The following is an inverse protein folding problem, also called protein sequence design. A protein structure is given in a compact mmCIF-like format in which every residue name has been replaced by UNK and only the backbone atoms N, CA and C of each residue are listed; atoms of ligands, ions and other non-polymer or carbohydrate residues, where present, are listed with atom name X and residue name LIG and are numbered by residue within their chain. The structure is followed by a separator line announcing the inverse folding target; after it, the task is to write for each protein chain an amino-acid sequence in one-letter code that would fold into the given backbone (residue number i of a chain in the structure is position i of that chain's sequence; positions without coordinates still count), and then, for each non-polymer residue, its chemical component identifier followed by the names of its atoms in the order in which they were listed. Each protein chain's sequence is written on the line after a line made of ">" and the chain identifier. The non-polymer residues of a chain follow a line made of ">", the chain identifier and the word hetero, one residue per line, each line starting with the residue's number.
data_IF_488921062465
#
_entry.id   IF_488921062465
#
_cell.length_a   1.000
_cell.length_b   1.000
_cell.length_c   1.000
_cell.angle_alpha   90.00
_cell.angle_beta   90.00
_cell.angle_gamma   90.00
#
_symmetry.space_group_name_H-M   'P 1'
#
loop_
_entity.id
_entity.type
_entity.pdbx_description
1 polymer ?
#
# COMPACT_ATOMS: atom_id res chain seq x y z
N UNK A 1 7.17 -75.71 -32.01
CA UNK A 1 7.18 -74.61 -32.06
C UNK A 1 6.16 -73.30 -32.02
N UNK A 2 6.46 -72.93 -30.60
CA UNK A 2 6.01 -72.18 -29.79
C UNK A 2 6.08 -70.66 -30.26
N UNK A 3 5.02 -69.49 -30.63
CA UNK A 3 5.46 -67.93 -30.87
C UNK A 3 4.83 -67.20 -30.25
N UNK A 4 5.96 -66.64 -30.16
CA UNK A 4 6.34 -65.34 -29.40
C UNK A 4 5.04 -64.00 -29.88
N UNK A 5 3.92 -63.95 -28.77
CA UNK A 5 3.23 -62.69 -28.82
C UNK A 5 2.72 -62.22 -27.32
N UNK A 6 3.85 -61.46 -26.97
CA UNK A 6 3.26 -61.26 -25.47
C UNK A 6 4.04 -59.28 -25.28
N UNK A 7 5.06 -58.87 -26.04
CA UNK A 7 5.97 -57.89 -25.26
C UNK A 7 5.42 -56.44 -26.06
N UNK A 8 4.29 -56.66 -27.18
CA UNK A 8 4.03 -55.16 -27.91
C UNK A 8 3.54 -54.15 -27.05
N UNK A 9 2.23 -54.87 -26.15
CA UNK A 9 0.95 -53.89 -25.41
C UNK A 9 1.89 -53.44 -24.22
N UNK A 10 3.02 -53.47 -23.66
CA UNK A 10 2.93 -53.27 -22.13
C UNK A 10 3.94 -51.61 -22.88
N UNK A 11 4.97 -51.60 -23.69
CA UNK A 11 5.70 -51.03 -23.97
C UNK A 11 4.61 -49.73 -24.84
N UNK A 12 3.45 -49.70 -25.31
CA UNK A 12 2.77 -49.18 -26.04
C UNK A 12 2.00 -47.84 -25.12
N UNK A 13 1.72 -48.71 -23.86
CA UNK A 13 0.37 -47.82 -23.07
C UNK A 13 1.51 -47.13 -22.47
N UNK A 14 2.94 -47.54 -21.75
CA UNK A 14 3.62 -46.57 -20.71
C UNK A 14 4.40 -45.46 -21.73
N UNK A 15 4.68 -45.58 -23.22
CA UNK A 15 5.11 -44.28 -24.18
C UNK A 15 3.44 -43.37 -24.30
N UNK A 16 2.49 -44.30 -24.28
CA UNK A 16 1.59 -42.86 -24.10
C UNK A 16 1.03 -42.07 -23.08
N UNK A 17 1.05 -42.76 -21.66
CA UNK A 17 1.39 -41.93 -20.82
C UNK A 17 2.57 -41.24 -20.84
N UNK A 18 3.37 -41.47 -20.68
CA UNK A 18 4.71 -40.56 -20.98
C UNK A 18 4.27 -39.26 -21.71
N UNK A 19 4.31 -39.64 -22.84
CA UNK A 19 3.78 -38.56 -24.31
C UNK A 19 2.91 -37.63 -23.48
N UNK A 20 1.50 -38.23 -22.86
CA UNK A 20 0.68 -37.16 -22.10
C UNK A 20 1.27 -36.47 -21.34
N UNK A 21 1.78 -36.92 -20.48
CA UNK A 21 2.39 -36.43 -19.15
C UNK A 21 3.43 -35.03 -19.84
N UNK A 22 4.31 -35.34 -20.81
CA UNK A 22 5.25 -34.40 -21.47
C UNK A 22 4.53 -33.27 -22.13
N UNK A 23 3.21 -33.59 -22.82
CA UNK A 23 2.29 -32.94 -23.50
C UNK A 23 1.50 -31.67 -22.86
N UNK A 24 0.77 -32.56 -21.83
CA UNK A 24 0.05 -31.51 -20.54
C UNK A 24 1.49 -30.38 -19.95
N UNK A 25 2.53 -31.27 -19.36
CA UNK A 25 3.50 -30.16 -19.23
C UNK A 25 4.51 -29.57 -20.07
N UNK A 26 4.20 -29.72 -21.18
CA UNK A 26 4.56 -28.86 -22.26
C UNK A 26 3.76 -27.53 -22.53
N UNK A 27 2.17 -27.74 -22.34
CA UNK A 27 0.95 -26.78 -22.06
C UNK A 27 1.10 -26.16 -21.24
N UNK A 28 1.50 -26.81 -19.87
CA UNK A 28 1.26 -26.13 -18.68
C UNK A 28 2.44 -25.44 -18.67
N UNK A 29 3.59 -25.29 -19.01
CA UNK A 29 4.81 -24.18 -19.25
C UNK A 29 4.46 -23.41 -20.81
N UNK A 30 3.49 -23.28 -21.71
CA UNK A 30 3.51 -22.72 -22.52
C UNK A 30 2.68 -21.75 -21.84
N UNK A 31 1.44 -22.09 -21.24
CA UNK A 31 0.69 -21.33 -20.84
C UNK A 31 1.16 -20.48 -19.49
N UNK A 32 2.38 -20.86 -18.81
CA UNK A 32 3.54 -20.54 -17.67
C UNK A 32 4.29 -19.25 -18.76
N UNK A 33 4.92 -19.29 -19.50
CA UNK A 33 5.02 -18.46 -20.45
C UNK A 33 4.62 -17.46 -20.93
N UNK A 34 2.90 -17.42 -20.88
CA UNK A 34 2.51 -16.73 -22.05
C UNK A 34 1.45 -15.88 -20.39
N UNK A 35 1.87 -15.94 -19.30
CA UNK A 35 1.18 -15.07 -18.53
C UNK A 35 2.39 -13.82 -17.91
N UNK A 36 1.33 -12.73 -17.99
CA UNK A 36 2.07 -11.53 -17.38
C UNK A 36 2.99 -11.25 -16.37
N UNK A 37 4.59 -10.93 -16.80
CA UNK A 37 4.94 -10.96 -14.98
C UNK A 37 4.52 -10.49 -13.92
N UNK A 38 3.64 -9.58 -13.95
CA UNK A 38 3.11 -9.07 -12.98
C UNK A 38 2.10 -9.70 -12.20
N UNK A 39 1.13 -10.43 -13.24
CA UNK A 39 0.18 -11.63 -12.60
C UNK A 39 1.15 -12.71 -11.59
N UNK A 40 2.01 -12.86 -12.45
CA UNK A 40 2.96 -14.38 -12.00
C UNK A 40 3.53 -13.66 -10.63
N UNK A 41 4.00 -12.88 -10.23
CA UNK A 41 4.52 -11.76 -8.98
C UNK A 41 3.69 -11.29 -8.41
N UNK A 42 2.14 -11.27 -8.30
CA UNK A 42 1.20 -10.77 -7.68
C UNK A 42 0.77 -11.98 -7.12
N UNK A 43 0.38 -13.10 -7.72
CA UNK A 43 0.10 -14.10 -7.73
C UNK A 43 0.70 -15.21 -6.41
N UNK A 44 1.84 -14.78 -6.29
CA UNK A 44 3.01 -15.60 -5.63
C UNK A 44 2.65 -14.47 -4.04
N UNK A 45 2.45 -13.11 -4.58
CA UNK A 45 2.83 -12.23 -3.20
C UNK A 45 1.90 -12.35 -1.97
N UNK A 46 0.32 -12.64 -3.09
CA UNK A 46 -0.77 -12.45 -2.22
C UNK A 46 -1.46 -14.09 -1.76
N UNK A 47 -0.60 -15.20 -2.43
CA UNK A 47 -0.34 -16.44 -1.72
C UNK A 47 0.19 -16.46 -0.17
N UNK A 48 1.64 -16.17 -0.66
CA UNK A 48 2.18 -15.52 0.22
C UNK A 48 1.50 -14.97 1.96
N UNK A 49 0.66 -13.49 1.74
CA UNK A 49 0.02 -12.83 2.43
C UNK A 49 -1.33 -13.57 3.16
N UNK A 50 -1.90 -14.18 2.24
CA UNK A 50 -3.02 -15.43 2.76
C UNK A 50 -2.09 -16.29 3.65
N UNK A 51 -1.16 -17.15 3.44
CA UNK A 51 -0.79 -18.12 4.31
C UNK A 51 0.12 -17.68 5.80
N UNK A 52 -0.04 -16.23 5.86
CA UNK A 52 0.46 -15.62 6.85
C UNK A 52 -0.85 -15.13 7.46
N UNK A 53 -1.96 -14.97 7.05
CA UNK A 53 -2.92 -14.15 7.45
C UNK A 53 -3.36 -15.13 9.35
N UNK A 54 -3.35 -14.24 10.25
CA UNK A 54 -3.56 -15.05 11.80
C UNK A 54 -5.56 -15.39 11.99
N UNK A 55 -5.24 -16.07 12.85
CA UNK A 55 -6.66 -17.07 12.95
C UNK A 55 -7.61 -16.09 13.34
N UNK A 56 -7.43 -14.99 13.95
CA UNK A 56 -8.45 -13.69 13.75
C UNK A 56 -8.87 -12.75 12.89
N UNK A 57 -7.97 -13.46 11.92
CA UNK A 57 -7.96 -12.86 10.15
C UNK A 57 -7.01 -11.39 10.03
N UNK A 58 -6.34 -11.16 11.00
CA UNK A 58 -5.77 -10.06 11.40
C UNK A 58 -4.27 -10.12 10.10
N UNK A 59 -3.75 -9.39 10.14
CA UNK A 59 -1.79 -9.33 10.34
C UNK A 59 -1.28 -8.86 10.86
N UNK A 60 -0.13 -8.91 11.36
CA UNK A 60 1.41 -7.78 11.65
C UNK A 60 2.59 -7.67 10.97
N UNK A 61 3.62 -7.40 11.26
CA UNK A 61 4.40 -6.67 10.60
C UNK A 61 5.19 -8.15 9.59
N UNK A 62 5.37 -9.14 9.65
CA UNK A 62 5.47 -10.06 9.37
C UNK A 62 4.14 -11.84 9.79
N UNK A 63 3.24 -11.24 9.51
CA UNK A 63 2.32 -12.58 9.89
C UNK A 63 1.54 -12.37 10.94
N UNK A 64 1.88 -11.30 11.93
CA UNK A 64 1.44 -11.41 13.11
C UNK A 64 1.58 -12.62 14.22
N UNK A 65 0.21 -13.09 14.80
CA UNK A 65 0.26 -14.37 15.89
C UNK A 65 0.92 -15.95 14.87
N UNK A 66 0.87 -15.51 13.46
CA UNK A 66 1.40 -16.68 12.66
C UNK A 66 2.82 -16.30 12.42
N UNK A 67 3.28 -15.41 12.57
CA UNK A 67 4.81 -15.07 12.13
C UNK A 67 6.10 -16.20 12.41
N UNK A 68 6.81 -16.32 11.29
CA UNK A 68 8.26 -16.86 11.79
C UNK A 68 8.82 -15.46 12.07
N UNK A 69 9.67 -15.27 13.22
CA UNK A 69 11.15 -14.50 12.99
C UNK A 69 12.11 -14.65 12.29
N UNK A 70 12.53 -13.67 11.46
CA UNK A 70 13.54 -13.99 10.36
C UNK A 70 14.99 -13.61 11.23
N UNK A 71 16.12 -14.69 10.75
CA UNK A 71 17.07 -14.43 11.32
C UNK A 71 17.52 -13.03 11.28
N UNK A 72 18.13 -12.31 12.90
CA UNK A 72 18.70 -11.06 12.85
C UNK A 72 17.29 -10.17 13.18
N UNK A 73 16.15 -10.27 12.95
CA UNK A 73 15.44 -9.44 12.49
C UNK A 73 14.60 -8.78 13.83
N UNK A 74 14.43 -7.81 14.51
CA UNK A 74 13.83 -7.96 15.75
C UNK A 74 12.27 -6.81 15.03
N UNK A 75 11.24 -7.81 15.94
CA UNK A 75 9.66 -7.87 15.81
C UNK A 75 9.50 -6.83 16.85
N UNK A 76 8.44 -5.57 16.73
CA UNK A 76 8.53 -4.40 17.10
C UNK A 76 7.01 -4.88 18.15
N UNK A 77 6.29 -5.73 17.42
CA UNK A 77 5.31 -6.37 17.82
C UNK A 77 4.92 -7.49 17.15
N UNK A 78 4.40 -8.39 18.35
CA UNK A 78 4.14 -10.37 17.47
C UNK A 78 3.18 -10.38 17.16
N UNK A 79 2.32 -9.24 17.36
CA UNK A 79 0.60 -9.89 16.95
C UNK A 79 0.53 -9.12 15.84
N UNK A 80 -1.23 -9.30 15.61
CA UNK A 80 -1.74 -9.02 14.60
C UNK A 80 -2.43 -7.51 15.03
N UNK A 81 -1.90 -6.53 13.82
CA UNK A 81 -2.26 -5.48 14.26
C UNK A 81 -3.13 -4.68 12.66
N UNK A 82 -3.67 -3.39 13.11
CA UNK A 82 -4.95 -2.46 12.23
C UNK A 82 -4.46 -2.01 10.65
N UNK A 83 -2.89 -1.56 10.86
CA UNK A 83 -2.56 -1.13 9.95
C UNK A 83 -1.80 -1.65 8.89
N UNK A 84 -1.57 -3.04 9.49
CA UNK A 84 -0.68 -4.13 8.27
C UNK A 84 -2.03 -5.39 8.25
N UNK A 85 -2.82 -4.95 8.96
CA UNK A 85 -4.58 -6.07 8.39
C UNK A 85 -4.84 -4.87 7.37
N UNK A 86 -5.04 -3.35 7.46
CA UNK A 86 -6.09 -2.78 6.15
C UNK A 86 -5.12 -2.62 5.26
N UNK A 87 -3.99 -2.69 4.96
CA UNK A 87 -3.10 -2.65 3.60
C UNK A 87 -2.89 -4.04 2.76
N UNK A 88 -2.89 -4.96 4.03
CA UNK A 88 -3.10 -6.12 3.37
C UNK A 88 -4.54 -6.75 2.39
N UNK A 89 -5.61 -6.70 3.31
CA UNK A 89 -7.33 -6.36 2.71
C UNK A 89 -7.24 -5.49 1.47
N UNK A 90 -6.61 -4.55 1.26
CA UNK A 90 -6.68 -3.90 0.40
C UNK A 90 -5.83 -4.33 -0.88
N UNK A 91 -4.63 -4.99 -0.58
CA UNK A 91 -4.37 -5.57 -1.46
C UNK A 91 -5.20 -6.76 -2.62
N UNK A 92 -5.37 -7.46 -1.09
CA UNK A 92 -6.73 -8.40 -1.93
C UNK A 92 -7.84 -7.85 -2.37
N UNK A 93 -7.68 -6.57 -2.09
CA UNK A 93 -9.66 -6.58 -2.76
C UNK A 93 -9.14 -5.95 -4.38
N UNK A 94 -7.56 -5.24 -4.37
CA UNK A 94 -7.29 -4.88 -6.10
C UNK A 94 -7.00 -5.96 -6.47
N UNK A 95 -6.39 -7.10 -6.14
CA UNK A 95 -6.31 -8.45 -6.94
C UNK A 95 -7.94 -8.79 -7.90
N UNK A 96 -9.04 -8.43 -7.21
CA UNK A 96 -10.00 -8.78 -7.89
C UNK A 96 -10.81 -10.13 -7.03
N UNK A 97 -10.53 -9.95 -6.07
CA UNK A 97 -11.07 -10.54 -4.45
C UNK A 97 -11.96 -9.64 -4.52
N UNK A 98 -13.45 -9.94 -3.52
CA UNK A 98 -14.06 -9.19 -3.05
C UNK A 98 -14.90 -9.79 -2.08
N UNK A 99 -15.26 -9.34 -0.88
CA UNK A 99 -16.09 -9.91 0.17
C UNK A 99 -17.19 -10.98 -0.35
N UNK A 100 -17.69 -10.98 -1.70
CA UNK A 100 -18.66 -11.82 -1.75
C UNK A 100 -18.43 -12.56 -3.32
N UNK A 101 -16.89 -12.82 -3.67
CA UNK A 101 -17.00 -13.50 -4.81
C UNK A 101 -15.10 -13.30 -4.88
N UNK A 102 -14.39 -14.57 -5.45
CA UNK A 102 -12.96 -14.23 -5.33
C UNK A 102 -12.81 -15.80 -4.43
N UNK A 103 -11.49 -16.14 -5.01
CA UNK A 103 -10.77 -17.19 -3.86
C UNK A 103 -10.68 -16.80 -3.14
N UNK A 104 -10.09 -15.45 -2.18
CA UNK A 104 -9.84 -15.13 -0.94
C UNK A 104 -11.06 -14.21 -0.27
N UNK A 105 -11.75 -14.40 -0.88
CA UNK A 105 -13.15 -14.33 0.11
C UNK A 105 -12.90 -13.82 1.16
N UNK A 106 -13.03 -15.13 1.67
CA UNK A 106 -12.97 -15.53 3.37
C UNK A 106 -12.08 -14.83 3.93
N UNK A 107 -10.75 -15.02 3.35
CA UNK A 107 -9.75 -14.09 3.76
C UNK A 107 -10.14 -12.79 4.07
N UNK A 108 -10.96 -12.10 2.95
CA UNK A 108 -11.05 -10.45 2.90
C UNK A 108 -12.37 -9.96 4.17
N UNK A 109 -13.09 -11.19 4.04
CA UNK A 109 -14.01 -10.79 4.97
C UNK A 109 -13.65 -11.22 6.51
N UNK A 110 -12.59 -11.92 6.87
CA UNK A 110 -12.31 -12.01 8.41
C UNK A 110 -11.47 -10.98 8.45
N UNK A 111 -10.79 -10.30 7.62
CA UNK A 111 -9.80 -9.13 7.76
C UNK A 111 -10.69 -7.95 8.31
N UNK A 112 -12.32 -7.63 7.17
CA UNK A 112 -12.93 -6.95 7.94
C UNK A 112 -13.40 -7.09 9.20
N UNK A 113 -13.54 -8.50 9.71
CA UNK A 113 -13.88 -8.53 11.13
C UNK A 113 -13.27 -7.97 11.62
N UNK A 114 -11.94 -8.18 11.51
CA UNK A 114 -11.08 -7.75 12.69
C UNK A 114 -10.99 -6.29 12.59
N UNK A 115 -10.61 -5.43 11.42
CA UNK A 115 -10.82 -4.01 11.65
C UNK A 115 -12.20 -3.84 12.68
N UNK A 116 -13.50 -3.76 11.96
CA UNK A 116 -14.65 -3.79 12.82
C UNK A 116 -14.82 -3.78 13.54
N UNK A 117 -13.98 -4.90 14.16
CA UNK A 117 -13.86 -4.62 15.89
C UNK A 117 -12.82 -3.60 16.59
N UNK A 118 -12.25 -3.97 16.21
CA UNK A 118 -11.18 -2.80 16.76
C UNK A 118 -12.27 -1.29 16.89
N UNK A 119 -12.50 -1.06 15.49
CA UNK A 119 -13.36 0.01 15.55
C UNK A 119 -14.18 0.38 16.15
N UNK A 120 -14.88 -0.41 16.58
CA UNK A 120 -16.19 -0.65 17.54
C UNK A 120 -16.20 -0.28 18.82
N UNK A 121 -14.68 -0.92 19.38
CA UNK A 121 -14.00 -1.35 20.46
C UNK A 121 -13.56 0.07 20.92
N UNK A 122 -12.96 1.17 19.96
CA UNK A 122 -12.22 2.50 20.37
C UNK A 122 -13.17 3.53 20.43
N UNK A 123 -12.77 4.18 21.80
CA UNK A 123 -13.71 5.59 22.01
C UNK A 123 -14.11 6.16 20.93
N UNK A 124 -15.10 7.14 20.96
CA UNK A 124 -15.50 7.87 20.36
C UNK A 124 -14.58 9.14 19.65
N UNK A 125 -13.60 9.28 20.91
CA UNK A 125 -12.83 10.77 20.79
C UNK A 125 -11.31 10.26 20.60
N UNK A 126 -10.70 11.07 20.30
CA UNK A 126 -9.25 10.95 19.91
C UNK A 126 -9.14 9.85 18.73
N UNK A 127 -7.86 10.00 18.30
CA UNK A 127 -7.64 9.90 16.52
C UNK A 127 -7.38 8.15 16.66
N UNK A 128 -7.05 7.13 17.35
CA UNK A 128 -6.49 6.19 17.54
C UNK A 128 -8.20 5.01 16.95
N UNK A 129 -7.97 4.07 16.74
CA UNK A 129 -8.81 3.33 16.24
C UNK A 129 -9.27 1.84 17.07
N UNK A 130 -7.67 1.46 17.45
CA UNK A 130 -7.14 0.17 18.15
C UNK A 130 -6.39 0.70 19.69
N UNK A 131 -6.09 -0.24 20.41
CA UNK A 131 -5.58 0.06 21.93
C UNK A 131 -3.88 -0.66 21.64
N UNK A 132 -3.92 -1.06 20.67
CA UNK A 132 -2.38 -1.57 20.07
C UNK A 132 -1.72 -0.21 18.81
N UNK A 133 -0.38 0.33 20.24
CA UNK A 133 0.01 1.23 19.57
C UNK A 133 1.35 0.80 19.54
N UNK A 134 2.71 1.70 18.28
CA UNK A 134 3.85 1.61 18.45
C UNK A 134 4.92 0.08 17.78
N UNK A 135 3.74 -0.52 16.67
CA UNK A 135 4.05 -1.15 15.87
C UNK A 135 5.06 -0.72 14.91
N UNK A 136 5.68 -1.14 14.09
CA UNK A 136 6.75 -0.40 12.83
C UNK A 136 5.71 0.61 12.59
N UNK A 137 4.95 -0.36 11.64
CA UNK A 137 4.00 1.09 10.33
C UNK A 137 3.77 1.73 11.06
N UNK A 138 3.28 1.92 12.28
CA UNK A 138 2.70 3.07 12.97
C UNK A 138 4.28 4.22 13.65
N UNK A 139 4.76 3.61 13.75
CA UNK A 139 6.13 4.54 14.43
C UNK A 139 6.91 4.77 12.95
N UNK A 140 7.01 4.72 11.84
CA UNK A 140 7.81 4.90 10.12
C UNK A 140 6.38 6.10 10.01
N UNK A 141 4.82 5.37 9.39
CA UNK A 141 4.39 6.44 8.93
C UNK A 141 3.35 6.98 9.36
N UNK A 142 3.34 6.91 10.84
CA UNK A 142 2.88 7.59 12.18
C UNK A 142 1.81 6.91 12.92
N UNK A 143 1.92 7.88 14.28
CA UNK A 143 0.90 6.58 15.40
C UNK A 143 -0.63 6.41 15.49
N UNK A 144 -0.79 6.95 14.03
CA UNK A 144 -2.21 6.87 13.32
C UNK A 144 -2.70 6.14 12.62
N UNK A 145 -1.62 5.85 11.82
CA UNK A 145 -2.10 5.38 10.27
C UNK A 145 -2.56 4.22 10.23
N UNK A 146 -2.97 3.33 10.60
CA UNK A 146 -4.13 2.44 11.35
C UNK A 146 -5.18 3.37 11.12
N UNK A 147 -6.17 4.44 11.53
CA UNK A 147 -6.75 5.24 11.32
C UNK A 147 -6.72 5.56 9.57
N UNK A 148 -6.01 5.73 9.20
CA UNK A 148 -5.80 6.79 7.62
C UNK A 148 -6.68 5.23 6.85
N UNK A 149 -5.49 4.30 6.53
CA UNK A 149 -5.96 3.14 5.94
C UNK A 149 -6.92 2.38 6.33
N UNK A 150 -7.44 2.13 7.14
CA UNK A 150 -8.86 1.54 7.95
C UNK A 150 -9.69 2.52 7.14
N UNK A 151 -10.38 4.18 7.49
CA UNK A 151 -11.16 4.89 7.10
C UNK A 151 -10.81 4.46 4.72
N UNK A 152 -9.58 4.34 4.20
CA UNK A 152 -9.73 4.53 2.87
C UNK A 152 -10.27 3.13 2.50
N UNK A 153 -9.96 1.57 3.21
CA UNK A 153 -10.00 0.46 2.96
C UNK A 153 -11.81 0.44 3.30
N UNK A 154 -12.06 0.95 4.09
CA UNK A 154 -13.80 0.69 4.54
C UNK A 154 -14.67 1.42 3.46
N UNK A 155 -13.86 2.69 2.86
CA UNK A 155 -14.63 3.55 2.23
C UNK A 155 -14.35 2.13 0.93
N UNK A 156 -14.01 1.72 0.56
CA UNK A 156 -14.14 1.03 -1.03
C UNK A 156 -14.74 0.00 -1.02
N UNK A 157 -14.77 -1.01 0.37
CA UNK A 157 -16.40 -1.63 0.42
C UNK A 157 -16.91 -1.09 1.17
N UNK A 158 -17.68 0.03 1.33
CA UNK A 158 -19.11 0.35 1.52
C UNK A 158 -19.94 0.10 0.26
N UNK A 159 -20.65 -0.97 0.69
CA UNK A 159 -21.88 -1.40 0.15
C UNK A 159 -21.45 -2.52 -0.57
N UNK A 160 -20.44 -3.05 -0.17
CA UNK A 160 -20.11 -4.29 -1.09
C UNK A 160 -19.94 -5.23 -0.37
N UNK A 161 -19.60 -5.48 1.10
CA UNK A 161 -20.23 -6.83 1.48
C UNK A 161 -21.77 -7.88 1.40
N UNK A 162 -21.93 -7.89 0.69
CA UNK A 162 -23.28 -8.38 0.28
C UNK A 162 -24.19 -9.10 1.22
N UNK A 163 -24.03 -8.41 2.36
CA UNK A 163 -24.94 -8.18 3.75
C UNK A 163 -25.06 -6.98 4.04
N UNK A 164 -26.76 -6.48 4.27
CA UNK A 164 -27.24 -5.05 4.23
C UNK A 164 -26.64 -4.66 5.98
N UNK A 165 -26.75 -5.72 7.17
CA UNK A 165 -26.28 -5.53 8.08
C UNK A 165 -24.55 -4.90 8.55
N UNK A 166 -23.94 -5.64 7.57
CA UNK A 166 -23.05 -5.95 7.85
C UNK A 166 -22.01 -4.67 7.19
N UNK A 167 -23.07 -4.12 5.59
CA UNK A 167 -22.57 -2.72 5.12
C UNK A 167 -23.17 -1.68 5.78
N UNK A 168 -24.09 -1.97 6.70
CA UNK A 168 -24.47 -0.88 8.02
C UNK A 168 -23.26 -0.91 8.76
N UNK A 169 -22.45 -1.69 9.40
CA UNK A 169 -21.25 -1.46 10.00
C UNK A 169 -20.06 -1.46 9.79
N UNK A 170 -20.19 -1.45 8.71
CA UNK A 170 -18.92 -0.71 7.72
C UNK A 170 -19.05 0.65 7.29
N UNK A 171 -20.31 1.12 6.98
CA UNK A 171 -20.90 2.42 6.82
C UNK A 171 -20.55 3.40 8.19
N UNK A 172 -20.83 2.32 9.22
CA UNK A 172 -20.98 3.26 10.82
C UNK A 172 -19.47 3.27 11.22
N UNK A 173 -18.57 2.59 11.13
CA UNK A 173 -17.34 2.55 10.89
C UNK A 173 -16.66 3.39 10.85
N UNK A 174 -16.75 3.27 9.19
CA UNK A 174 -16.30 4.84 8.09
C UNK A 174 -16.40 5.80 8.82
N UNK A 175 -17.49 6.04 9.39
CA UNK A 175 -18.00 7.55 9.38
C UNK A 175 -17.34 7.82 10.93
N UNK A 176 -17.37 6.87 11.69
CA UNK A 176 -16.66 6.66 13.12
C UNK A 176 -15.12 7.48 12.70
N UNK A 177 -14.43 6.46 11.32
CA UNK A 177 -13.07 7.01 11.22
C UNK A 177 -12.80 8.50 11.08
N UNK A 178 -13.90 8.84 9.94
CA UNK A 178 -13.81 9.84 9.45
C UNK A 178 -14.10 11.27 10.30
N UNK A 179 -15.11 11.01 11.39
CA UNK A 179 -15.23 12.11 12.39
C UNK A 179 -13.59 11.96 13.22
N UNK A 180 -13.27 10.83 13.15
CA UNK A 180 -12.07 11.17 14.64
C UNK A 180 -11.33 11.44 13.59
N UNK A 181 -10.65 11.36 12.18
CA UNK A 181 -9.95 12.11 11.40
C UNK A 181 -10.20 13.64 11.57
N UNK A 182 -11.18 14.28 11.28
CA UNK A 182 -11.94 15.38 10.89
C UNK A 182 -11.57 16.30 12.59
N UNK A 183 -11.85 15.64 13.53
CA UNK A 183 -11.53 16.31 15.01
C UNK A 183 -10.13 16.76 15.38
N UNK A 184 -9.45 15.48 14.75
CA UNK A 184 -7.67 15.66 15.54
C UNK A 184 -6.89 15.95 14.19
N UNK A 185 -7.72 16.69 13.03
CA UNK A 185 -6.83 17.74 12.27
C UNK A 185 -6.36 18.98 12.82
N UNK A 186 -4.83 18.86 12.67
CA UNK A 186 -3.99 20.54 13.27
C UNK A 186 -4.44 21.31 12.76
N UNK A 187 -4.24 22.89 13.51
CA UNK A 187 -4.24 24.02 13.28
C UNK A 187 -3.43 24.15 11.43
N UNK A 188 -2.67 23.49 11.39
CA UNK A 188 -1.62 24.46 10.01
C UNK A 188 -2.54 23.81 9.09
N UNK A 189 -3.99 22.59 9.10
CA UNK A 189 -4.50 21.83 7.99
C UNK A 189 -3.86 20.02 8.15
N UNK A 190 -2.72 20.35 9.01
CA UNK A 190 -1.97 18.22 8.54
C UNK A 190 -2.22 17.71 9.61
N UNK A 191 -2.10 16.58 9.53
CA UNK A 191 -2.19 14.89 10.47
C UNK A 191 -0.91 14.90 11.04
N UNK A 192 0.65 15.66 10.80
CA UNK A 192 2.09 15.51 11.09
C UNK A 192 2.21 15.33 12.63
N UNK A 193 1.44 14.38 13.09
CA UNK A 193 1.45 14.14 14.62
C UNK A 193 2.93 13.76 14.79
N UNK A 194 3.57 14.17 16.05
CA UNK A 194 4.24 13.31 16.63
C UNK A 194 4.82 11.87 17.02
N UNK A 195 5.42 11.09 16.37
CA UNK A 195 5.86 10.19 17.10
C UNK A 195 5.91 8.86 15.79
N UNK A 196 5.93 9.28 14.43
CA UNK A 196 6.38 9.03 13.41
C UNK A 196 7.81 9.40 12.60
N UNK A 197 8.16 8.65 11.76
CA UNK A 197 9.53 9.18 11.11
C UNK A 197 9.26 9.79 10.18
N UNK A 198 7.97 9.40 9.26
CA UNK A 198 8.00 10.88 8.16
C UNK A 198 6.54 10.82 8.52
N UNK A 199 5.96 11.86 9.51
CA UNK A 199 4.63 12.70 9.43
C UNK A 199 3.66 13.08 8.27
N UNK A 200 4.25 13.18 7.44
CA UNK A 200 3.91 13.93 6.07
C UNK A 200 3.00 12.62 5.24
N UNK A 201 3.82 11.73 5.94
CA UNK A 201 3.09 10.39 4.68
C UNK A 201 1.51 10.50 5.77
N UNK A 202 1.49 10.70 7.17
CA UNK A 202 0.16 10.54 7.30
C UNK A 202 -1.04 11.88 6.99
N UNK A 203 -0.46 12.60 7.03
CA UNK A 203 -1.11 13.71 6.37
C UNK A 203 -1.60 13.33 4.71
N UNK A 204 -0.81 13.11 3.99
CA UNK A 204 -1.38 12.53 2.70
C UNK A 204 -2.25 11.00 2.95
N UNK A 205 -2.30 10.63 3.64
CA UNK A 205 -3.01 8.79 4.18
C UNK A 205 -4.43 9.65 4.54
N UNK A 206 -4.40 10.43 5.53
CA UNK A 206 -5.58 10.96 6.17
C UNK A 206 -6.69 11.79 4.66
N UNK A 207 -5.59 12.55 4.02
CA UNK A 207 -6.60 13.44 3.60
C UNK A 207 -6.97 12.70 1.91
N UNK A 208 -6.28 11.51 1.73
CA UNK A 208 -6.92 10.12 0.69
C UNK A 208 -8.31 9.51 1.18
N UNK A 209 -7.96 9.74 2.20
CA UNK A 209 -9.20 8.59 2.90
C UNK A 209 -10.12 9.53 2.85
N UNK A 210 -10.07 10.35 3.44
CA UNK A 210 -11.45 11.87 3.82
C UNK A 210 -11.95 11.78 2.11
N UNK A 211 -10.84 12.03 1.17
CA UNK A 211 -11.19 12.12 -0.45
C UNK A 211 -12.10 10.96 -1.08
N UNK A 212 -11.49 9.75 -0.82
CA UNK A 212 -12.66 8.59 -1.31
C UNK A 212 -13.76 8.22 -0.13
N UNK A 213 -13.78 8.48 0.40
CA UNK A 213 -14.71 8.56 1.24
C UNK A 213 -16.21 9.78 1.28
N UNK A 214 -15.46 10.54 1.02
CA UNK A 214 -16.68 12.02 0.19
C UNK A 214 -17.52 11.45 -1.12
N UNK A 215 -16.26 10.39 -1.80
CA UNK A 215 -16.96 10.06 -2.82
C UNK A 215 -17.74 8.49 -3.26
N UNK A 216 -17.51 8.36 -2.12
CA UNK A 216 -18.20 7.17 -1.69
C UNK A 216 -19.66 7.52 -0.80
N UNK A 217 -19.79 9.11 -0.96
CA UNK A 217 -21.31 9.83 -0.25
C UNK A 217 -21.45 9.93 1.26
N UNK A 218 -19.88 9.81 2.25
CA UNK A 218 -19.59 10.50 3.25
C UNK A 218 -19.84 11.56 3.38
N UNK A 219 -20.73 11.71 4.45
CA UNK A 219 -20.21 13.43 4.86
C UNK A 219 -19.01 13.74 5.28
N UNK A 220 -18.25 14.51 4.57
CA UNK A 220 -17.02 15.40 5.05
C UNK A 220 -16.89 16.07 5.09
N UNK A 221 -16.12 16.94 6.15
CA UNK A 221 -16.35 18.48 6.58
C UNK A 221 -15.71 19.48 5.38
N UNK A 222 -16.06 20.20 4.69
CA UNK A 222 -15.50 20.81 3.31
C UNK A 222 -14.12 21.61 4.24
N UNK A 223 -14.06 21.99 5.08
CA UNK A 223 -13.63 23.02 5.64
C UNK A 223 -12.23 22.33 5.98
N UNK A 224 -11.94 21.10 6.43
CA UNK A 224 -11.32 20.33 7.01
C UNK A 224 -10.44 19.78 5.23
N UNK A 225 -11.28 19.69 4.58
CA UNK A 225 -10.57 19.38 2.74
C UNK A 225 -9.89 20.66 2.45
N UNK A 226 -10.57 22.02 2.67
CA UNK A 226 -9.84 23.18 2.39
C UNK A 226 -8.27 23.12 3.20
N UNK A 227 -8.24 23.02 4.22
CA UNK A 227 -6.99 23.30 5.17
C UNK A 227 -6.12 22.45 4.51
N UNK A 228 -6.46 21.50 4.24
CA UNK A 228 -5.47 20.44 3.80
C UNK A 228 -5.12 20.64 2.57
N UNK A 229 -5.72 20.91 1.98
CA UNK A 229 -5.47 21.83 0.41
C UNK A 229 -4.16 23.29 0.72
N UNK A 230 -4.94 24.24 1.72
CA UNK A 230 -3.99 24.98 2.14
C UNK A 230 -2.74 24.69 2.51
N UNK A 231 -2.78 23.90 2.89
CA UNK A 231 -1.18 23.49 3.62
C UNK A 231 -0.91 23.10 2.89
N UNK A 232 -0.73 22.07 2.00
CA UNK A 232 -0.44 21.35 0.77
C UNK A 232 0.34 22.17 -0.27
N UNK A 233 -0.59 23.15 -0.85
CA UNK A 233 -0.48 24.54 -1.76
C UNK A 233 0.67 25.53 -1.18
N UNK A 234 1.15 25.42 0.36
CA UNK A 234 2.02 26.26 1.07
C UNK A 234 3.20 25.42 0.78
N UNK A 235 3.46 23.94 1.27
CA UNK A 235 4.49 23.11 1.64
C UNK A 235 4.93 23.09 -0.26
N UNK A 236 4.06 22.99 -1.19
CA UNK A 236 4.40 22.54 -2.56
C UNK A 236 5.21 24.23 -3.41
N UNK A 237 4.63 25.23 -2.92
CA UNK A 237 5.29 26.45 -3.85
C UNK A 237 6.74 26.90 -2.89
N UNK A 238 6.90 26.42 -1.97
CA UNK A 238 7.97 26.97 -1.21
C UNK A 238 9.79 26.40 -1.33
N UNK A 239 9.25 26.34 -2.78
CA UNK A 239 10.81 25.86 -3.84
C UNK A 239 11.99 25.66 -3.31
N UNK A 240 12.47 24.30 -3.56
CA UNK A 240 14.06 24.03 -3.57
C UNK A 240 14.99 25.17 -2.47
N UNK A 241 14.77 25.10 -1.27
CA UNK A 241 15.47 24.67 -0.14
C UNK A 241 16.00 23.58 0.42
N UNK A 242 17.09 23.60 0.74
CA UNK A 242 17.91 22.00 1.82
C UNK A 242 16.62 21.93 2.83
N UNK A 243 16.65 20.93 2.97
CA UNK A 243 16.33 20.28 4.38
C UNK A 243 16.46 21.41 5.63
N UNK A 244 15.66 22.40 5.94
CA UNK A 244 15.66 23.55 6.77
C UNK A 244 14.35 23.95 7.22
N UNK A 245 13.34 23.04 8.59
CA UNK A 245 12.72 23.68 9.21
C UNK A 245 11.24 23.35 9.13
N UNK A 246 10.85 22.14 8.99
CA UNK A 246 9.85 21.54 9.25
C UNK A 246 9.18 20.39 9.67
N UNK A 247 10.33 20.12 11.24
CA UNK A 247 10.22 18.83 11.95
C UNK A 247 11.44 17.97 12.19
N UNK A 248 12.19 19.06 11.98
CA UNK A 248 13.96 18.02 12.24
C UNK A 248 14.22 18.32 13.45
N UNK A 249 14.37 17.59 14.42
CA UNK A 249 14.69 18.06 15.97
C UNK A 249 16.25 18.10 15.59
N UNK A 250 16.51 19.24 15.76
CA UNK A 250 18.04 19.69 15.98
C UNK A 250 18.76 18.61 16.81
N UNK A 251 19.79 17.62 16.89
CA UNK A 251 20.66 17.20 17.65
C UNK A 251 21.62 17.79 17.47
N UNK A 252 21.64 18.84 18.76
CA UNK A 252 22.84 19.71 19.38
C UNK A 252 24.08 19.14 18.62
N UNK A 253 25.15 19.35 18.37
CA UNK A 253 26.43 19.62 18.32
C UNK A 253 27.12 18.52 18.93
N UNK A 254 27.68 17.71 17.53
CA UNK A 254 29.14 16.42 17.92
C UNK A 254 29.74 17.16 16.51
N UNK A 255 31.00 17.86 16.86
CA UNK A 255 32.01 18.06 15.60
C UNK A 255 32.41 17.00 14.92
N UNK A 256 32.67 16.89 13.81
CA UNK A 256 32.99 16.19 12.75
C UNK A 256 34.21 15.12 13.02
N UNK A 257 33.69 13.98 13.23
CA UNK A 257 34.86 12.99 13.13
C UNK A 257 34.02 11.66 12.28
N UNK A 258 35.28 11.21 10.93
CA UNK A 258 35.25 10.59 9.91
C UNK A 258 34.01 9.56 10.44
N UNK A 259 32.97 8.64 10.06
CA UNK A 259 32.57 7.69 10.06
C UNK A 259 31.54 7.14 8.54
N UNK A 260 32.32 6.35 7.70
CA UNK A 260 31.89 6.30 6.65
C UNK A 260 30.58 5.18 6.35
N UNK A 261 29.56 4.88 6.73
CA UNK A 261 28.65 4.13 6.64
C UNK A 261 27.64 4.83 7.77
N UNK A 262 27.30 5.30 8.60
CA UNK A 262 26.57 6.39 9.37
C UNK A 262 25.93 7.79 8.68
N UNK A 263 27.04 8.31 8.07
CA UNK A 263 26.99 9.41 6.84
C UNK A 263 26.32 8.96 5.63
N UNK A 264 26.43 7.52 4.83
CA UNK A 264 26.05 6.85 3.58
C UNK A 264 24.32 6.94 4.10
N UNK A 265 24.00 6.47 5.28
CA UNK A 265 23.02 5.68 5.70
C UNK A 265 21.80 7.09 6.47
N UNK A 266 22.20 8.21 6.87
CA UNK A 266 22.12 9.65 6.96
C UNK A 266 21.66 10.20 5.86
N UNK A 267 22.38 9.99 4.55
CA UNK A 267 22.12 10.84 3.07
C UNK A 267 20.43 10.16 2.23
N UNK A 268 20.77 9.06 2.58
CA UNK A 268 19.60 8.01 1.80
C UNK A 268 18.28 8.59 3.10
N UNK A 269 18.73 8.05 4.09
CA UNK A 269 17.49 8.48 4.91
C UNK A 269 16.64 9.67 4.49
N UNK A 270 17.52 10.93 4.76
CA UNK A 270 16.94 12.56 4.28
C UNK A 270 16.54 12.61 2.80
N UNK A 271 16.79 11.49 1.84
CA UNK A 271 16.54 11.91 0.30
C UNK A 271 15.16 10.96 0.14
N UNK A 272 14.74 9.88 0.46
CA UNK A 272 13.08 9.35 0.55
C UNK A 272 12.30 10.44 0.93
N UNK A 273 12.59 11.34 1.63
CA UNK A 273 11.67 12.34 2.45
C UNK A 273 11.29 13.15 1.04
N UNK A 274 11.85 13.76 0.41
CA UNK A 274 11.51 14.55 -0.71
C UNK A 274 10.74 13.64 -1.72
N UNK A 275 11.21 12.23 -1.76
CA UNK A 275 10.17 11.66 -2.63
C UNK A 275 8.69 11.60 -2.52
N UNK A 276 8.76 11.58 -1.20
CA UNK A 276 7.50 11.42 -0.22
C UNK A 276 6.57 12.55 -0.29
N UNK A 277 7.16 13.67 0.07
CA UNK A 277 6.85 14.60 -0.23
C UNK A 277 5.96 15.38 -1.54
N UNK A 278 6.93 14.85 -2.43
CA UNK A 278 6.00 15.47 -3.67
C UNK A 278 5.45 14.11 -3.96
N UNK A 279 5.62 12.94 -3.50
CA UNK A 279 4.09 11.63 -4.08
C UNK A 279 2.96 12.50 -3.03
N UNK A 280 2.84 12.34 -2.19
CA UNK A 280 1.82 13.22 -1.46
C UNK A 280 1.24 14.59 -2.00
N UNK A 281 2.23 16.05 -2.68
CA UNK A 281 1.75 16.67 -3.26
C UNK A 281 1.11 16.27 -4.66
N UNK A 282 1.47 15.92 -5.44
CA UNK A 282 1.28 15.40 -6.80
C UNK A 282 -0.32 14.88 -6.02
N UNK A 283 -0.30 13.85 -5.15
CA UNK A 283 -1.96 12.85 -5.09
C UNK A 283 -3.21 14.20 -4.93
N UNK A 284 -2.53 15.03 -4.15
CA UNK A 284 -3.53 15.86 -2.97
C UNK A 284 -4.22 16.77 -4.23
N UNK A 285 -2.71 17.61 -5.32
CA UNK A 285 -3.18 18.69 -6.13
C UNK A 285 -3.85 18.20 -7.27
N UNK A 286 -3.67 16.89 -7.67
CA UNK A 286 -4.12 16.05 -8.59
C UNK A 286 -5.44 15.23 -8.99
N UNK A 287 -6.18 15.43 -7.88
CA UNK A 287 -7.28 14.53 -7.21
C UNK A 287 -8.80 15.00 -8.54
N UNK A 288 -9.04 15.98 -8.44
CA UNK A 288 -10.03 16.28 -9.34
C UNK A 288 -9.33 16.78 -10.96
N UNK A 289 -10.19 17.32 -11.76
CA UNK A 289 -10.33 18.03 -12.95
C UNK A 289 -10.09 19.21 -12.71
N UNK A 290 -10.22 19.77 -11.83
CA UNK A 290 -10.53 21.35 -11.20
C UNK A 290 -8.92 21.44 -10.69
N UNK A 291 -8.73 20.44 -9.55
CA UNK A 291 -7.73 20.80 -9.29
C UNK A 291 -6.67 20.67 -10.00
N UNK A 292 -6.86 19.99 -11.25
CA UNK A 292 -5.10 19.61 -12.37
C UNK A 292 -5.25 21.05 -12.85
N UNK A 293 -6.47 21.73 -13.25
CA UNK A 293 -6.48 22.77 -14.19
C UNK A 293 -6.10 23.85 -12.74
N UNK A 294 -6.06 24.35 -11.48
CA UNK A 294 -6.02 25.33 -10.90
C UNK A 294 -3.92 24.89 -10.20
N UNK A 295 -3.83 23.82 -10.47
CA UNK A 295 -2.38 23.47 -9.85
C UNK A 295 -1.66 22.73 -11.12
N UNK A 296 -1.89 23.34 -12.03
CA UNK A 296 -0.76 22.94 -13.88
C UNK A 296 0.67 23.24 -13.30
N UNK A 297 0.86 24.40 -12.66
CA UNK A 297 2.06 25.09 -12.66
C UNK A 297 2.73 24.00 -11.66
N UNK A 298 2.23 23.92 -10.41
CA UNK A 298 3.03 22.82 -9.17
C UNK A 298 2.57 21.56 -9.99
N UNK A 299 2.28 20.93 -10.71
CA UNK A 299 2.06 19.93 -11.11
C UNK A 299 2.97 19.73 -12.43
N UNK A 300 3.30 20.03 -12.42
CA UNK A 300 4.05 20.32 -13.62
C UNK A 300 5.89 20.29 -13.19
N UNK A 301 6.05 21.15 -12.19
CA UNK A 301 7.34 21.38 -11.62
C UNK A 301 7.69 19.76 -10.52
N UNK A 302 6.27 18.94 -10.24
CA UNK A 302 7.02 18.26 -9.37
C UNK A 302 7.27 16.97 -10.88
N UNK A 303 6.36 16.69 -11.49
CA UNK A 303 6.42 15.99 -12.32
C UNK A 303 7.97 15.79 -13.58
N UNK A 304 8.78 17.29 -13.60
CA UNK A 304 9.85 17.24 -13.57
C UNK A 304 10.83 16.87 -12.64
N UNK A 305 10.98 17.04 -11.61
CA UNK A 305 11.86 16.21 -10.57
C UNK A 305 11.22 14.86 -10.32
N UNK A 306 10.42 14.44 -10.38
CA UNK A 306 9.80 12.77 -10.31
C UNK A 306 10.50 11.99 -11.81
N UNK A 307 10.62 12.74 -13.09
CA UNK A 307 11.76 12.19 -14.06
C UNK A 307 12.96 12.12 -14.19
N UNK A 308 13.70 12.80 -12.98
CA UNK A 308 14.74 12.33 -12.18
C UNK A 308 14.63 11.04 -11.89
N UNK A 309 15.38 10.01 -13.32
CA UNK A 309 15.88 8.56 -12.35
C UNK A 309 16.39 8.64 -10.88
N UNK A 310 17.48 9.42 -10.42
CA UNK A 310 17.83 9.20 -9.23
C UNK A 310 16.57 9.33 -7.87
N UNK A 311 16.08 10.22 -8.15
CA UNK A 311 14.79 11.15 -7.47
C UNK A 311 14.19 9.69 -7.48
N UNK A 312 13.41 9.64 -8.55
CA UNK A 312 12.42 8.37 -8.57
C UNK A 312 13.34 6.56 -7.85
N UNK A 313 14.21 6.98 -8.04
CA UNK A 313 15.13 5.41 -7.45
C UNK A 313 15.50 5.19 -6.05
N UNK A 314 14.95 6.52 -5.16
CA UNK A 314 15.27 6.69 -3.68
C UNK A 314 16.72 6.74 -2.87
N UNK A 315 17.54 7.11 -3.57
CA UNK A 315 18.97 7.47 -3.50
C UNK A 315 19.93 6.26 -3.07
N UNK A 316 19.75 5.38 -3.49
CA UNK A 316 20.42 4.06 -3.64
C UNK A 316 20.22 3.02 -2.32
N UNK A 317 18.69 3.23 -1.49
CA UNK A 317 18.76 2.62 -0.35
C UNK A 317 17.44 2.97 -0.23
N UNK A 318 16.01 1.78 -0.52
CA UNK A 318 14.95 1.59 -0.65
C UNK A 318 14.70 0.85 1.07
N UNK A 319 13.65 1.59 1.43
CA UNK A 319 13.18 1.31 2.97
C UNK A 319 11.77 1.15 2.56
N UNK A 320 10.87 0.50 3.36
CA UNK A 320 9.45 -0.07 3.15
C UNK A 320 8.93 1.54 2.90
N UNK A 321 8.84 2.44 3.21
CA UNK A 321 8.28 3.92 2.72
C UNK A 321 8.04 4.54 1.53
N UNK A 322 8.92 4.00 0.94
CA UNK A 322 9.38 4.14 -0.86
C UNK A 322 8.47 3.26 -1.61
N UNK A 323 7.71 2.27 -1.31
CA UNK A 323 6.95 1.40 -1.50
C UNK A 323 5.36 2.03 -1.50
N UNK A 324 5.22 2.34 -0.18
CA UNK A 324 4.20 3.41 0.03
C UNK A 324 3.55 4.93 -1.22
N UNK A 325 5.00 5.20 -1.00
CA UNK A 325 5.48 6.74 -1.92
C UNK A 325 4.79 6.19 -3.70
N UNK A 326 5.31 4.88 -4.05
CA UNK A 326 5.57 4.34 -5.40
C UNK A 326 4.11 4.26 -5.64
N UNK A 327 3.29 3.62 -4.92
CA UNK A 327 1.91 3.87 -4.28
C UNK A 327 1.21 5.11 -4.99
N UNK A 328 1.51 6.20 -4.52
CA UNK A 328 0.98 7.43 -4.49
C UNK A 328 1.53 7.96 -5.30
N UNK A 329 2.24 7.61 -5.98
CA UNK A 329 2.74 8.58 -7.74
C UNK A 329 2.21 7.63 -8.50
N UNK A 330 2.24 6.75 -8.61
CA UNK A 330 1.62 5.53 -9.38
C UNK A 330 -0.35 5.88 -9.37
N UNK A 331 -1.17 6.09 -8.38
CA UNK A 331 -2.52 6.54 -8.24
C UNK A 331 -2.54 8.02 -9.05
N UNK A 332 -1.60 8.74 -8.38
CA UNK A 332 -1.28 10.35 -8.77
C UNK A 332 -1.28 10.62 -10.57
N UNK A 333 -0.73 9.62 -11.15
CA UNK A 333 0.02 9.62 -12.82
C UNK A 333 -0.95 8.92 -13.46
N UNK A 334 -1.56 7.68 -12.91
CA UNK A 334 -2.32 7.10 -13.69
C UNK A 334 -3.83 7.86 -13.66
N UNK A 335 -4.09 8.80 -12.74
CA UNK A 335 -5.53 9.55 -12.78
C UNK A 335 -5.68 10.85 -13.84
N UNK A 336 -4.06 10.87 -13.93
CA UNK A 336 -4.14 11.84 -15.33
C UNK A 336 -4.00 11.14 -16.89
N UNK A 337 -3.13 9.97 -17.12
CA UNK A 337 -2.82 9.50 -17.91
C UNK A 337 -2.06 10.25 -18.47
N UNK A 338 -1.37 9.58 -20.14
CA UNK A 338 -0.67 10.30 -20.90
C UNK A 338 1.00 9.62 -20.64
N UNK A 339 1.97 10.17 -21.23
CA UNK A 339 2.96 9.70 -21.55
C UNK A 339 4.03 9.61 -20.27
N UNK A 340 3.97 10.61 -19.76
CA UNK A 340 4.28 10.56 -18.32
C UNK A 340 3.56 9.18 -17.55
N UNK A 341 2.21 8.96 -17.68
CA UNK A 341 2.28 7.55 -16.46
C UNK A 341 2.62 6.36 -17.39
N UNK A 342 2.89 6.44 -18.64
CA UNK A 342 3.00 5.36 -19.53
C UNK A 342 4.58 4.92 -19.55
N UNK A 343 5.47 6.00 -19.58
CA UNK A 343 6.80 5.92 -18.50
C UNK A 343 7.27 5.17 -17.25
N UNK A 344 6.24 5.79 -16.27
CA UNK A 344 6.41 5.57 -14.98
C UNK A 344 5.94 4.38 -14.29
N UNK A 345 4.81 4.22 -15.19
CA UNK A 345 4.00 2.61 -14.89
C UNK A 345 5.22 1.66 -15.17
N UNK A 346 5.81 1.65 -16.57
CA UNK A 346 6.57 0.69 -17.26
C UNK A 346 7.71 0.56 -16.12
N UNK A 347 8.42 1.77 -15.62
CA UNK A 347 9.73 1.82 -15.22
C UNK A 347 9.39 1.46 -13.81
N UNK A 348 8.23 1.46 -12.99
CA UNK A 348 7.75 1.24 -12.17
C UNK A 348 8.35 -0.02 -11.83
N UNK A 349 7.34 -0.67 -12.80
CA UNK A 349 6.53 -2.28 -12.60
C UNK A 349 7.85 -2.98 -12.76
N UNK A 350 8.82 -2.48 -13.43
CA UNK A 350 10.42 -3.31 -13.58
C UNK A 350 11.07 -2.91 -12.53
N UNK A 351 11.36 -2.23 -12.09
CA UNK A 351 12.24 -1.93 -11.10
C UNK A 351 11.32 -2.87 -9.73
N UNK A 352 9.54 -3.12 -9.52
CA UNK A 352 9.35 -3.88 -8.24
C UNK A 352 9.48 -5.79 -8.25
N UNK A 353 9.66 -5.70 -9.94
CA UNK A 353 9.22 -6.91 -10.43
C UNK A 353 10.98 -7.36 -9.91
N UNK A 354 12.02 -6.82 -9.70
CA UNK A 354 13.52 -7.10 -9.61
C UNK A 354 13.39 -6.89 -8.05
N UNK A 355 12.71 -6.56 -7.63
CA UNK A 355 13.21 -6.45 -6.24
C UNK A 355 12.50 -7.96 -5.39
N UNK A 356 11.39 -8.42 -5.97
CA UNK A 356 10.65 -9.71 -5.29
C UNK A 356 11.82 -10.73 -4.66
N UNK A 357 10.97 -11.28 -3.46
CA UNK A 357 11.81 -12.11 -3.03
C UNK A 357 11.39 -13.75 -3.67
N UNK A 358 12.25 -14.40 -3.56
CA UNK A 358 12.10 -15.87 -4.01
C UNK A 358 10.50 -16.38 -3.38
N UNK A 359 10.54 -16.27 -1.98
CA UNK A 359 8.87 -16.74 -1.33
C UNK A 359 7.85 -15.94 -2.18
N UNK A 360 8.25 -14.71 -3.03
CA UNK A 360 7.14 -13.73 -3.42
C UNK A 360 6.91 -12.62 -3.02
N UNK A 361 7.82 -12.39 -1.50
CA UNK A 361 7.26 -10.98 -0.82
C UNK A 361 8.08 -10.01 -1.48
N UNK A 362 8.06 -8.56 -0.59
CA UNK A 362 8.63 -7.41 -0.94
C UNK A 362 8.88 -7.45 0.39
N UNK A 363 10.40 -6.99 0.88
CA UNK A 363 10.87 -6.57 2.17
C UNK A 363 11.91 -5.08 2.41
N UNK A 364 11.45 -3.54 2.60
CA UNK A 364 12.36 -2.53 2.65
C UNK A 364 13.62 -3.38 3.46
N UNK A 365 14.99 -2.73 3.08
CA UNK A 365 15.78 -2.44 3.22
C UNK A 365 16.44 -2.11 5.21
N UNK A 366 15.55 -0.91 5.20
CA UNK A 366 15.88 -0.18 5.99
C UNK A 366 14.51 0.50 6.64
N UNK A 367 13.76 1.17 7.79
CA UNK A 367 12.90 1.60 8.11
C UNK A 367 12.10 0.93 8.28
N UNK A 368 10.82 0.51 7.23
CA UNK A 368 9.84 -0.42 7.14
C UNK A 368 10.35 -1.47 6.80
N UNK A 369 10.53 -2.61 7.79
CA UNK A 369 11.45 -3.81 6.84
C UNK A 369 10.19 -5.32 6.80
N UNK A 370 9.21 -4.28 7.81
CA UNK A 370 7.93 -5.77 7.91
C UNK A 370 7.09 -5.90 6.46
N UNK A 371 6.90 -7.41 6.25
CA UNK A 371 6.84 -7.83 4.83
C UNK A 371 5.34 -7.41 4.67
N UNK A 372 4.82 -7.69 5.46
CA UNK A 372 2.85 -8.10 5.08
C UNK A 372 2.97 -6.34 4.79
N UNK A 373 3.04 -4.91 5.02
CA UNK A 373 3.36 -3.98 4.68
C UNK A 373 3.43 -3.82 3.31
N UNK A 374 4.94 -3.75 3.41
CA UNK A 374 5.67 -3.66 2.17
C UNK A 374 5.45 -4.83 1.15
N UNK A 375 4.88 -5.67 0.84
CA UNK A 375 4.73 -6.90 0.00
C UNK A 375 2.85 -6.15 -0.90
N UNK A 376 2.03 -5.76 0.12
CA UNK A 376 0.82 -5.21 0.00
C UNK A 376 0.68 -3.90 -0.72
N UNK A 377 2.09 -3.26 -0.40
CA UNK A 377 2.05 -1.80 -1.26
C UNK A 377 2.53 -2.24 -2.67
N UNK A 378 3.49 -3.29 -2.69
CA UNK A 378 4.18 -3.66 -4.17
C UNK A 378 3.02 -4.19 -4.84
N UNK A 379 2.05 -4.87 -4.27
CA UNK A 379 0.79 -5.58 -5.00
C UNK A 379 0.04 -4.31 -5.42
N UNK A 380 -0.37 -3.44 -4.55
CA UNK A 380 -1.34 -1.97 -5.18
C UNK A 380 -0.39 -1.56 -6.04
N UNK A 381 1.06 -1.38 -5.53
CA UNK A 381 1.93 -0.51 -7.28
C UNK A 381 1.88 -0.90 -8.57
N UNK A 382 2.05 -2.77 -8.10
CA UNK A 382 1.88 -3.28 -9.80
C UNK A 382 0.23 -3.23 -10.35
N UNK A 383 -0.38 -3.34 -9.63
CA UNK A 383 -2.30 -2.80 -10.22
C UNK A 383 -2.75 -1.67 -10.09
N UNK A 384 -1.39 -0.59 -9.95
CA UNK A 384 -2.55 0.73 -10.31
C UNK A 384 -3.24 0.95 -11.24
N UNK A 385 -2.46 0.53 -12.57
CA UNK A 385 -3.42 0.66 -13.63
C UNK A 385 -4.76 -0.35 -13.50
N UNK A 386 -5.10 -1.20 -12.91
CA UNK A 386 -5.89 -2.00 -13.01
C UNK A 386 -7.16 -1.65 -11.57
N UNK A 387 -6.42 -0.83 -11.24
CA UNK A 387 -7.40 -0.39 -9.66
C UNK A 387 -9.11 0.03 -10.35
N UNK A 388 -9.72 -0.45 -9.16
CA UNK A 388 -10.74 -0.56 -9.34
C UNK A 388 -11.41 0.81 -9.32
N UNK A 389 -12.52 1.44 -10.08
CA UNK A 389 -12.81 2.97 -10.51
C UNK A 389 -13.66 2.95 -9.05
N UNK A 390 -13.43 3.88 -8.22
CA UNK A 390 -14.22 4.25 -6.75
C UNK A 390 -15.35 4.71 -7.51
N UNK A 391 -16.27 4.05 -7.67
CA UNK A 391 -18.10 4.16 -8.35
C UNK A 391 -18.47 4.96 -7.37
N UNK A 392 -19.06 6.61 -8.15
CA UNK A 392 -19.30 7.64 -7.17
C UNK A 392 -21.35 7.04 -6.69
N UNK A 393 -21.07 7.20 -5.25
CA UNK A 393 -22.50 6.93 -4.77
C UNK A 393 -23.86 7.02 -5.60
N UNK A 394 -23.55 8.30 -6.75
CA UNK A 394 -24.47 9.02 -7.71
C UNK A 394 -24.56 8.33 -8.67
N UNK A 395 -23.60 7.25 -9.05
CA UNK A 395 -23.48 6.15 -10.37
C UNK A 395 -24.56 4.73 -9.91
N UNK A 396 -24.47 5.10 -8.94
CA UNK A 396 -25.72 3.34 -8.82
C UNK A 396 -27.38 3.55 -8.34
N UNK A 397 -27.80 4.95 -9.55
CA UNK A 397 -29.05 5.04 -9.49
C UNK A 397 -29.88 4.62 -10.87
#
# INVERSE_FOLDING_TARGET
>A
MRSKRTSVLLAGTAAIAVGIYAETSRVSAQKQSSRDPVDIAVEKGVKWLVSVQGHDGGWGQDGGETSYIREGEHLESNGNDVANTAVAAEALLHTGNTPTRGVYQQNLQRAVNFILQRVEQSPPDGLAVTGLMGTQIQRKLGPYIDTFLTSRLLAELDGEMGDAQVNARVRQSLQKCVAKIEKNQLKDGSWNIAGGWAPILGTSMASQSLFVAQRKGVAVNQVTMAKVEDYTQRTAGSGGGSGSGIGGGTIGGARAVSAPAAAAETVAVAAGVPLYKRAQELEQLSRTEADRKKNAGQIAAIREQLSDTRFATGFGSIGGEEFFSYLNISDSLHRTGGAEWEKWNTDIKAKILKMQNEDGTWAGHHCITGRVAVTSAAILTLLAERDRPVIPASAKR
#
